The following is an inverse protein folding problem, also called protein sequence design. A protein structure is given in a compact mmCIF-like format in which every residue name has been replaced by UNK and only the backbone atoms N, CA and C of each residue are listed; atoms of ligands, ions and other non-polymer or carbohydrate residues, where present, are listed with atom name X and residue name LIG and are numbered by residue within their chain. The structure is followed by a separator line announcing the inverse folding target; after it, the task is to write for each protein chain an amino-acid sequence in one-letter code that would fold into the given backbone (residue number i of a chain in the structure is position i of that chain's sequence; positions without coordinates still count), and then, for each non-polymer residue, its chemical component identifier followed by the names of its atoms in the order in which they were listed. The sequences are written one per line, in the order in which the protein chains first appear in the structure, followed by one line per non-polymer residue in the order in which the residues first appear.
data_IF_864195109220
#
_entry.id   IF_864195109220
#
_cell.length_a   1.000
_cell.length_b   1.000
_cell.length_c   1.000
_cell.angle_alpha   90.00
_cell.angle_beta   90.00
_cell.angle_gamma   90.00
#
_symmetry.space_group_name_H-M   'P 1'
#
loop_
_entity.id
_entity.type
_entity.pdbx_description
1 polymer ?
#
# COMPACT_ATOMS: atom_id res chain seq x y z
N UNK A 1 0.06 22.22 17.63
CA UNK A 1 0.41 20.85 16.68
C UNK A 1 1.68 20.27 16.37
N UNK A 2 1.75 18.98 16.99
CA UNK A 2 3.20 18.60 16.42
C UNK A 2 3.00 18.32 14.87
N UNK A 3 4.06 19.21 14.94
CA UNK A 3 4.71 18.98 13.23
C UNK A 3 5.12 17.66 12.81
N UNK A 4 4.48 17.23 11.97
CA UNK A 4 4.74 16.10 11.19
C UNK A 4 6.04 15.79 10.33
N UNK A 5 6.43 14.76 9.88
CA UNK A 5 7.99 14.56 9.59
C UNK A 5 8.09 12.85 8.95
N UNK A 6 8.44 13.57 7.40
CA UNK A 6 8.69 12.20 6.32
C UNK A 6 9.97 11.44 7.15
N UNK A 7 9.98 10.44 8.08
CA UNK A 7 11.32 9.99 8.18
C UNK A 7 11.96 8.75 7.30
N UNK A 8 11.11 8.55 6.49
CA UNK A 8 11.71 7.35 5.71
C UNK A 8 10.84 7.71 3.84
N UNK A 9 11.70 7.35 3.02
CA UNK A 9 11.48 7.18 1.49
C UNK A 9 11.30 5.95 1.10
N UNK A 10 10.26 4.78 0.32
CA UNK A 10 10.38 3.83 0.13
C UNK A 10 9.81 3.46 -1.35
N UNK A 11 10.38 2.85 -2.31
CA UNK A 11 10.29 2.11 -3.49
C UNK A 11 9.90 0.93 -3.55
N UNK A 12 8.97 0.62 -3.53
CA UNK A 12 8.19 -1.09 -3.58
C UNK A 12 7.61 -1.70 -4.01
N UNK A 13 8.71 -2.48 -4.81
CA UNK A 13 8.25 -3.56 -5.89
C UNK A 13 7.42 -4.55 -5.40
N UNK A 14 5.97 -5.03 -5.79
CA UNK A 14 4.86 -5.69 -5.34
C UNK A 14 4.33 -6.80 -6.01
N UNK A 15 4.81 -7.17 -6.81
CA UNK A 15 4.50 -8.70 -7.42
C UNK A 15 3.75 -9.50 -6.44
N UNK A 16 2.25 -10.01 -7.10
CA UNK A 16 1.69 -10.77 -5.81
C UNK A 16 2.02 -12.01 -5.27
N UNK A 17 2.37 -12.37 -5.99
CA UNK A 17 3.31 -13.52 -5.45
C UNK A 17 4.21 -13.58 -4.26
N UNK A 18 4.85 -12.31 -4.20
CA UNK A 18 5.94 -12.07 -3.22
C UNK A 18 5.33 -12.72 -1.68
N UNK A 19 4.15 -12.05 -0.91
CA UNK A 19 3.65 -12.18 -0.06
C UNK A 19 3.76 -14.28 0.48
N UNK A 20 3.89 -14.72 -0.52
CA UNK A 20 4.26 -16.11 -0.27
C UNK A 20 5.64 -16.59 -0.32
N UNK A 21 6.43 -15.61 -0.79
CA UNK A 21 7.76 -16.28 -0.81
C UNK A 21 8.62 -16.61 0.23
N UNK A 22 8.01 -15.99 2.01
CA UNK A 22 8.48 -16.32 2.77
C UNK A 22 8.73 -18.09 3.20
N UNK A 23 7.82 -18.91 2.16
CA UNK A 23 8.35 -20.00 2.44
C UNK A 23 8.02 -20.31 0.82
N UNK A 24 9.24 -20.12 -0.35
CA UNK A 24 9.31 -20.42 -1.31
C UNK A 24 9.08 -21.75 -1.31
N UNK A 25 8.26 -22.18 -2.59
CA UNK A 25 8.40 -23.87 -2.87
C UNK A 25 9.78 -23.82 -3.78
N UNK A 26 10.71 -24.04 -2.90
CA UNK A 26 12.06 -23.95 -3.18
C UNK A 26 12.14 -24.12 -4.53
N UNK A 27 12.79 -22.69 -5.48
CA UNK A 27 13.00 -23.04 -6.22
C UNK A 27 13.22 -23.98 -7.34
N UNK A 28 12.33 -23.12 -8.11
CA UNK A 28 12.17 -23.83 -9.56
C UNK A 28 13.41 -23.57 -9.95
N UNK A 29 14.73 -24.58 -10.19
CA UNK A 29 16.14 -24.18 -10.25
C UNK A 29 16.52 -23.40 -11.48
N UNK A 30 15.05 -22.92 -12.47
CA UNK A 30 15.11 -21.98 -13.53
C UNK A 30 14.76 -20.75 -13.21
N UNK A 31 14.27 -20.19 -12.15
CA UNK A 31 13.61 -18.75 -11.58
C UNK A 31 15.13 -18.34 -11.29
N UNK A 32 16.35 -17.75 -12.47
CA UNK A 32 17.41 -17.25 -11.89
C UNK A 32 17.09 -15.78 -11.98
N UNK A 33 17.40 -15.75 -10.12
CA UNK A 33 17.54 -14.25 -10.09
C UNK A 33 15.76 -13.92 -9.90
N UNK A 34 14.86 -14.82 -9.38
CA UNK A 34 12.96 -14.37 -9.29
C UNK A 34 12.92 -13.49 -8.06
N UNK A 35 12.30 -14.34 -7.72
CA UNK A 35 11.57 -13.50 -6.18
C UNK A 35 12.31 -13.30 -4.72
N UNK A 36 13.39 -14.37 -4.87
CA UNK A 36 14.20 -14.39 -3.61
C UNK A 36 15.20 -12.93 -3.56
N UNK A 37 15.78 -12.21 -4.48
CA UNK A 37 16.22 -11.37 -4.91
C UNK A 37 15.01 -9.85 -4.05
N UNK A 38 13.99 -10.23 -4.51
CA UNK A 38 13.19 -8.90 -4.16
C UNK A 38 12.70 -9.35 -2.72
N UNK A 39 12.66 -10.65 -2.27
CA UNK A 39 12.95 -10.81 -0.74
C UNK A 39 13.61 -10.33 -0.40
N UNK A 40 14.83 -10.70 -0.69
CA UNK A 40 15.99 -10.42 0.24
C UNK A 40 15.93 -8.75 0.48
N UNK A 41 15.69 -8.15 -0.97
CA UNK A 41 15.95 -6.99 -0.77
C UNK A 41 14.68 -5.81 0.19
N UNK A 42 13.37 -6.48 0.47
CA UNK A 42 12.24 -6.41 1.46
C UNK A 42 13.22 -7.01 2.98
N UNK A 43 13.98 -7.61 3.34
CA UNK A 43 14.91 -8.16 4.34
C UNK A 43 15.57 -6.74 4.73
N UNK A 44 16.22 -6.64 3.99
CA UNK A 44 17.84 -5.32 3.80
C UNK A 44 17.03 -4.12 4.03
N UNK A 45 15.55 -3.68 3.22
CA UNK A 45 14.41 -2.95 3.95
C UNK A 45 13.80 -2.89 5.04
N UNK A 46 13.64 -3.80 5.20
CA UNK A 46 13.18 -3.74 6.97
C UNK A 46 14.22 -3.81 7.97
N UNK A 47 15.60 -3.85 7.69
CA UNK A 47 16.69 -4.18 8.76
C UNK A 47 16.94 -2.66 8.67
N UNK A 48 16.86 -1.82 7.43
CA UNK A 48 17.26 -0.39 7.98
C UNK A 48 16.25 0.73 7.96
N UNK A 49 14.86 0.28 8.71
CA UNK A 49 14.27 0.72 9.42
C UNK A 49 14.16 0.13 11.05
N UNK A 50 14.59 -0.69 11.16
CA UNK A 50 15.10 -1.09 12.55
C UNK A 50 14.56 -0.24 14.00
N UNK A 51 15.77 0.84 13.65
CA UNK A 51 15.93 1.72 14.32
C UNK A 51 15.45 3.67 14.13
N UNK A 52 14.18 3.13 12.74
CA UNK A 52 13.55 4.30 12.63
C UNK A 52 12.07 4.51 13.39
N UNK A 53 12.04 5.54 13.90
CA UNK A 53 10.65 5.39 14.83
C UNK A 53 9.72 6.12 13.82
N UNK A 54 8.51 5.82 13.48
CA UNK A 54 7.13 6.02 13.05
C UNK A 54 6.02 5.55 13.38
N UNK A 55 5.42 6.75 12.96
CA UNK A 55 4.03 6.49 13.54
C UNK A 55 2.58 5.57 12.33
N UNK A 56 3.16 5.86 11.53
CA UNK A 56 2.15 5.26 10.10
C UNK A 56 2.58 5.05 9.19
N UNK A 57 2.77 4.45 8.09
CA UNK A 57 2.66 4.18 6.37
C UNK A 57 1.81 4.65 5.72
N UNK A 58 2.31 5.98 5.13
CA UNK A 58 1.31 6.25 3.65
C UNK A 58 2.11 5.77 2.45
N UNK A 59 1.32 4.64 1.91
CA UNK A 59 1.34 4.80 0.45
C UNK A 59 0.59 4.87 -0.60
N UNK A 60 0.83 5.58 -1.33
CA UNK A 60 0.85 5.12 -2.54
C UNK A 60 0.56 3.85 -3.70
N UNK A 61 -0.51 3.62 -3.85
CA UNK A 61 -0.73 2.05 -4.63
C UNK A 61 -0.95 2.68 -6.60
N UNK A 62 -0.57 2.20 -7.49
CA UNK A 62 -0.75 2.01 -8.84
C UNK A 62 -1.82 1.59 -9.38
N UNK A 63 -2.50 0.35 -8.03
CA UNK A 63 -3.25 -0.84 -8.34
C UNK A 63 -4.69 0.12 -7.48
N UNK A 64 -4.62 0.68 -6.93
CA UNK A 64 -5.98 1.57 -6.41
C UNK A 64 -6.68 2.91 -7.46
N UNK A 65 -6.83 2.81 -8.65
CA UNK A 65 -7.05 3.48 -9.83
C UNK A 65 -8.28 4.51 -9.85
N UNK A 66 -8.36 5.50 -9.94
CA UNK A 66 -9.47 6.34 -9.84
C UNK A 66 -9.12 7.02 -11.41
N UNK A 67 -10.61 7.35 -11.73
CA UNK A 67 -10.57 8.43 -13.10
C UNK A 67 -11.39 9.83 -12.48
N UNK A 68 -12.19 10.36 -11.51
CA UNK A 68 -12.66 11.46 -10.74
C UNK A 68 -11.86 10.92 -9.03
N UNK A 69 -10.86 11.99 -9.64
CA UNK A 69 -10.01 12.53 -7.90
C UNK A 69 -9.37 11.77 -7.40
N UNK A 70 -8.54 11.70 -6.74
CA UNK A 70 -7.79 10.84 -5.68
C UNK A 70 -8.36 10.73 -4.27
N UNK A 71 -8.68 9.31 -4.14
CA UNK A 71 -8.86 8.83 -2.81
C UNK A 71 -8.29 8.46 -1.89
N UNK A 72 -8.78 8.49 -0.96
CA UNK A 72 -8.07 8.36 0.64
C UNK A 72 -9.20 7.26 1.50
N UNK A 73 -8.68 6.27 1.81
CA UNK A 73 -9.18 5.49 2.81
C UNK A 73 -9.56 6.21 4.30
N UNK A 74 -10.96 6.04 4.71
CA UNK A 74 -11.90 6.75 5.43
C UNK A 74 -12.53 6.24 6.64
N UNK A 75 -12.11 4.84 7.01
CA UNK A 75 -12.41 3.89 7.83
C UNK A 75 -11.62 3.97 8.57
N UNK A 76 -11.89 3.27 9.40
CA UNK A 76 -10.32 3.05 10.91
C UNK A 76 -10.40 1.75 10.47
N UNK A 77 -10.65 0.62 10.15
CA UNK A 77 -10.45 -0.63 9.60
C UNK A 77 -11.03 -1.02 8.63
N UNK A 78 -10.50 -1.91 7.78
CA UNK A 78 -10.18 -2.63 6.72
C UNK A 78 -9.68 -4.69 6.97
N UNK A 79 -11.19 -4.86 6.98
CA UNK A 79 -10.86 -6.48 6.88
C UNK A 79 -11.49 -7.16 6.13
N UNK A 80 -10.74 -7.59 4.72
CA UNK A 80 -11.21 -8.50 4.02
C UNK A 80 -10.39 -9.19 3.12
N UNK A 81 -10.56 -9.61 1.54
CA UNK A 81 -9.98 -10.74 0.93
C UNK A 81 -9.08 -9.40 -0.17
N UNK A 82 -7.93 -9.41 -0.10
CA UNK A 82 -7.58 -8.54 -1.23
C UNK A 82 -6.90 -10.04 -2.34
N UNK A 83 -7.38 -9.65 -4.00
CA UNK A 83 -7.35 -10.63 -5.01
C UNK A 83 -6.87 -9.65 -6.16
N UNK A 84 -6.19 -10.27 -6.95
CA UNK A 84 -5.25 -9.86 -8.34
C UNK A 84 -6.30 -9.53 -9.12
N UNK A 85 -6.91 -8.82 -9.70
CA UNK A 85 -8.36 -9.03 -10.27
C UNK A 85 -7.96 -9.53 -12.26
N UNK A 86 -6.69 -9.50 -12.70
CA UNK A 86 -5.92 -10.47 -13.64
C UNK A 86 -6.14 -11.59 -13.46
N UNK A 87 -5.17 -11.79 -12.08
CA UNK A 87 -4.60 -13.68 -11.64
C UNK A 87 -5.31 -13.58 -10.04
N UNK A 88 -6.67 -13.65 -10.15
CA UNK A 88 -7.15 -14.22 -9.00
C UNK A 88 -6.90 -15.75 -8.89
N UNK A 89 -6.19 -16.54 -9.62
CA UNK A 89 -6.11 -17.96 -8.80
C UNK A 89 -4.48 -17.49 -8.06
N UNK A 90 -3.76 -16.62 -8.43
CA UNK A 90 -2.65 -16.38 -7.97
C UNK A 90 -2.06 -15.25 -6.55
N UNK A 91 -3.07 -14.87 -6.99
CA UNK A 91 -3.05 -14.13 -5.13
C UNK A 91 -4.41 -13.73 -4.92
N UNK A 92 -4.25 -14.21 -3.29
CA UNK A 92 -5.70 -14.45 -2.32
C UNK A 92 -5.44 -14.48 -1.37
N UNK A 93 -4.97 -13.09 -0.71
CA UNK A 93 -4.66 -12.65 0.48
C UNK A 93 -5.50 -12.23 1.79
N UNK A 94 -5.36 -12.58 2.50
CA UNK A 94 -6.58 -11.65 3.98
C UNK A 94 -5.67 -10.87 4.46
N UNK A 95 -6.30 -9.93 4.68
CA UNK A 95 -5.35 -8.72 5.45
C UNK A 95 -6.79 -8.11 6.88
N UNK A 96 -6.47 -7.64 7.35
CA UNK A 96 -6.87 -7.02 8.83
C UNK A 96 -6.10 -5.62 9.19
N UNK A 97 -6.41 -4.56 8.43
CA UNK A 97 -5.38 -3.58 8.76
C UNK A 97 -6.25 -2.14 9.07
N UNK A 98 -5.43 -1.42 10.20
CA UNK A 98 -5.95 -0.44 11.11
C UNK A 98 -5.79 1.01 9.99
N UNK A 99 -6.36 1.75 9.35
CA UNK A 99 -6.53 3.21 9.10
C UNK A 99 -5.91 4.30 10.23
N UNK A 100 -4.95 5.21 9.95
CA UNK A 100 -4.53 5.85 10.20
C UNK A 100 -6.10 7.34 9.84
N UNK A 101 -6.89 7.49 10.13
CA UNK A 101 -8.05 8.40 9.21
C UNK A 101 -7.66 9.54 9.91
N UNK A 102 -6.85 10.21 11.12
CA UNK A 102 -6.52 11.72 11.33
C UNK A 102 -6.23 12.03 10.25
N UNK A 103 -4.67 11.33 10.11
CA UNK A 103 -3.80 11.79 8.91
C UNK A 103 -4.56 11.58 7.85
N UNK A 104 -4.90 10.88 7.26
CA UNK A 104 -5.93 10.09 5.63
C UNK A 104 -6.73 11.53 5.92
N UNK A 105 -7.28 11.82 6.97
CA UNK A 105 -8.25 13.36 6.30
C UNK A 105 -7.45 14.55 6.47
N UNK A 106 -6.83 14.33 7.22
CA UNK A 106 -5.37 16.09 6.86
C UNK A 106 -5.26 15.89 5.68
N UNK A 107 -4.56 14.77 4.97
CA UNK A 107 -4.25 14.76 3.71
C UNK A 107 -5.19 15.07 2.85
N UNK A 108 -6.27 14.52 2.91
CA UNK A 108 -6.73 14.78 1.70
C UNK A 108 -7.65 16.30 2.05
N UNK A 109 -8.15 16.97 2.99
CA UNK A 109 -8.61 18.44 3.25
C UNK A 109 -7.61 19.17 2.86
N UNK A 110 -6.00 18.82 2.82
CA UNK A 110 -5.00 19.78 2.08
C UNK A 110 -5.50 20.00 0.80
N UNK A 111 -5.26 18.80 0.17
CA UNK A 111 -5.18 18.39 -0.99
C UNK A 111 -6.56 19.25 -1.70
N UNK A 112 -7.63 18.94 -0.90
CA UNK A 112 -8.70 19.29 -0.96
C UNK A 112 -8.62 20.96 -1.17
N UNK A 113 -7.96 21.92 -0.22
CA UNK A 113 -7.72 23.13 -0.35
C UNK A 113 -7.03 23.57 -1.31
N UNK A 114 -5.49 22.79 -1.57
CA UNK A 114 -4.79 22.77 -3.07
C UNK A 114 -5.54 22.60 -4.63
N UNK A 115 -6.89 22.61 -4.20
CA UNK A 115 -7.57 22.75 -5.43
C UNK A 115 -7.84 20.93 -6.14
N UNK A 116 -7.77 19.87 -5.25
CA UNK A 116 -7.67 18.68 -6.16
C UNK A 116 -8.78 18.27 -5.79
N UNK A 117 -9.43 17.12 -6.78
CA UNK A 117 -10.79 16.34 -6.62
C UNK A 117 -10.47 15.39 -5.91
N UNK A 118 -11.05 15.33 -4.39
CA UNK A 118 -10.69 14.70 -3.62
C UNK A 118 -11.77 13.43 -3.16
N UNK A 119 -11.49 12.32 -2.58
CA UNK A 119 -13.03 11.83 -1.94
C UNK A 119 -12.32 10.71 -0.77
N UNK A 120 -12.82 10.64 0.23
CA UNK A 120 -12.75 9.60 1.26
C UNK A 120 -13.56 8.59 1.35
N UNK A 121 -12.98 7.48 0.96
CA UNK A 121 -13.72 5.77 0.77
C UNK A 121 -14.07 5.22 2.14
N UNK A 122 -14.92 5.60 2.00
CA UNK A 122 -16.06 5.11 3.56
C UNK A 122 -16.81 3.75 3.48
N UNK A 123 -16.28 3.50 2.27
CA UNK A 123 -17.47 1.85 2.10
C UNK A 123 -16.97 0.70 2.62
N UNK A 124 -17.47 0.42 3.55
CA UNK A 124 -16.56 -1.18 4.50
C UNK A 124 -16.39 -2.37 3.37
N UNK A 125 -17.39 -2.30 1.98
CA UNK A 125 -17.25 -3.08 1.22
C UNK A 125 -15.59 -2.99 0.36
N UNK A 126 -15.52 -2.07 0.39
CA UNK A 126 -14.03 -1.65 -0.32
C UNK A 126 -12.80 -2.91 0.07
N UNK A 127 -12.54 -3.04 -1.18
CA UNK A 127 -11.18 -3.88 -0.90
C UNK A 127 -10.10 -3.45 -1.23
N UNK A 128 -9.22 -3.29 -0.30
CA UNK A 128 -7.92 -2.65 -0.31
C UNK A 128 -6.93 -3.37 -1.50
N UNK A 129 -6.60 -2.92 -2.66
CA UNK A 129 -5.85 -3.15 -3.42
C UNK A 129 -4.61 -4.16 -3.01
N UNK A 130 -4.07 -5.15 -4.24
CA UNK A 130 -2.90 -6.10 -3.66
C UNK A 130 -1.55 -5.59 -3.82
N UNK A 131 -1.56 -4.27 -4.63
CA UNK A 131 0.12 -3.69 -4.61
C UNK A 131 0.07 -2.77 -2.84
N UNK A 132 -0.86 -1.99 -2.14
CA UNK A 132 -1.09 -1.79 -1.08
C UNK A 132 -0.86 -3.21 -0.14
N UNK A 133 -1.72 -4.10 -0.17
CA UNK A 133 -1.49 -5.05 0.68
C UNK A 133 -0.03 -5.71 0.66
N UNK A 134 0.50 -6.67 -0.40
CA UNK A 134 1.72 -6.88 -0.52
C UNK A 134 2.99 -5.71 0.36
N UNK A 135 2.80 -4.32 -0.70
CA UNK A 135 3.86 -3.96 0.11
C UNK A 135 3.64 -3.23 1.11
N UNK A 136 2.51 -3.33 2.25
CA UNK A 136 2.45 -2.94 3.67
C UNK A 136 2.98 -4.23 3.90
N UNK A 137 2.44 -5.59 3.94
CA UNK A 137 2.73 -6.61 4.36
C UNK A 137 4.18 -7.58 4.21
N UNK A 138 5.17 -6.88 3.35
CA UNK A 138 6.33 -7.13 3.40
C UNK A 138 7.26 -6.15 3.26
N UNK A 139 7.16 -4.74 4.41
CA UNK A 139 7.59 -3.69 4.90
C UNK A 139 7.43 -4.45 6.40
N UNK A 140 6.34 -4.58 6.87
CA UNK A 140 6.12 -4.15 8.09
C UNK A 140 4.83 -5.61 8.42
N UNK A 141 5.14 -6.84 8.27
CA UNK A 141 4.39 -8.27 8.67
C UNK A 141 3.35 -8.49 10.10
N UNK A 142 4.01 -8.10 10.88
CA UNK A 142 3.41 -7.65 11.76
C UNK A 142 1.84 -7.02 12.00
N UNK A 143 1.75 -5.90 10.71
CA UNK A 143 0.35 -5.27 10.76
C UNK A 143 0.24 -4.14 12.06
N UNK A 144 1.62 -3.80 12.90
CA UNK A 144 1.42 -3.37 13.74
C UNK A 144 0.97 -1.64 13.92
N UNK A 145 1.63 -1.20 12.84
CA UNK A 145 1.42 0.25 12.11
C UNK A 145 -0.05 0.93 11.39
N UNK A 146 -0.57 1.62 11.69
CA UNK A 146 -1.43 2.26 10.58
C UNK A 146 -1.06 2.39 9.73
N UNK A 147 -1.67 2.73 8.56
CA UNK A 147 -1.32 2.64 7.19
C UNK A 147 -2.71 3.77 7.06
N UNK A 148 -2.01 4.99 5.82
CA UNK A 148 -2.65 6.00 5.23
C UNK A 148 -2.73 5.43 3.42
N UNK A 149 -3.72 4.69 2.93
CA UNK A 149 -3.78 4.78 1.57
C UNK A 149 -4.12 5.54 0.54
N UNK A 150 -3.60 6.00 -0.80
CA UNK A 150 -3.68 6.96 -1.49
C UNK A 150 -4.31 6.35 -3.03
N UNK A 151 -5.32 6.61 -3.39
CA UNK A 151 -5.39 6.12 -4.90
C UNK A 151 -4.54 7.38 -6.18
N UNK A 152 -3.94 6.31 -6.98
CA UNK A 152 -3.40 6.92 -8.27
C UNK A 152 -4.55 7.40 -9.18
N UNK A 153 -4.70 8.52 -9.18
CA UNK A 153 -5.85 9.14 -10.19
C UNK A 153 -5.40 8.86 -11.77
N UNK A 154 -5.88 8.19 -12.68
CA UNK A 154 -5.44 8.36 -14.14
C UNK A 154 -6.28 9.69 -14.75
N UNK A 155 -7.22 10.15 -14.25
CA UNK A 155 -8.24 11.54 -14.91
C UNK A 155 -7.03 12.08 -15.03
N UNK A 156 -6.07 12.85 -14.49
CA UNK A 156 -5.40 14.14 -14.08
C UNK A 156 -3.99 13.85 -15.76
N UNK A 157 -3.91 12.60 -15.92
CA UNK A 157 -2.89 12.46 -17.22
C UNK A 157 -3.80 12.95 -18.65
N UNK A 158 -5.01 13.45 -18.82
CA UNK A 158 -5.52 13.80 -19.80
C UNK A 158 -6.03 15.80 -19.47
N UNK A 159 -6.15 16.53 -18.58
CA UNK A 159 -6.27 17.31 -18.52
C UNK A 159 -5.21 18.31 -18.05
N UNK A 160 -4.09 17.98 -18.11
CA UNK A 160 -3.13 18.74 -17.23
C UNK A 160 -2.48 19.22 -18.88
N UNK A 161 -3.24 19.92 -19.74
CA UNK A 161 -2.62 20.99 -21.29
C UNK A 161 -3.16 22.41 -20.90
#
# INVERSE_FOLDING_TARGET
MAEGQIVAGLLAPHPPHLVYAENPPQNEPNSEGGWEQLRWGYERLRKSLEDVDYDCIVILSPHWQTYVGTHFLGLERFESLSVDPIFPNLFRFKYDVTVDVELSKAIHDQAKDDGLAVKMMENQDFRIDYGTITSCHMIRPEWDKPIVSISSNRGHAYYSV
#
